data_IF_706103356606
#
_entry.id   IF_706103356606
#
_cell.length_a   1.000
_cell.length_b   1.000
_cell.length_c   1.000
_cell.angle_alpha   90.00
_cell.angle_beta   90.00
_cell.angle_gamma   90.00
#
_symmetry.space_group_name_H-M   'P 1'
#
loop_
_entity.id
_entity.type
_entity.pdbx_description
1 polymer ?
#
# COMPACT_ATOMS: atom_id res chain seq x y z
N UNK A 1 -4.25 -1.39 -11.25
CA UNK A 1 -2.93 -0.93 -11.48
C UNK A 1 -3.00 0.36 -10.52
N UNK A 2 -1.75 1.03 -10.04
CA UNK A 2 -2.09 2.21 -9.25
C UNK A 2 -0.72 3.54 -9.66
N UNK A 3 -0.87 4.10 -9.25
CA UNK A 3 -0.01 5.34 -9.59
C UNK A 3 -0.14 6.00 -8.29
N UNK A 4 1.03 6.15 -7.93
CA UNK A 4 1.89 7.42 -6.58
C UNK A 4 2.65 8.27 -7.09
N UNK A 5 2.24 9.83 -7.05
CA UNK A 5 3.17 10.37 -6.63
C UNK A 5 3.98 10.83 -5.72
N UNK A 6 4.83 10.98 -5.79
CA UNK A 6 5.68 11.11 -4.82
C UNK A 6 7.08 12.16 -4.59
N UNK A 7 6.84 13.43 -4.24
CA UNK A 7 8.42 14.32 -4.44
C UNK A 7 9.99 13.47 -4.00
N UNK A 8 9.91 12.90 -3.00
CA UNK A 8 11.40 12.52 -2.39
C UNK A 8 10.95 10.95 -1.96
N UNK A 9 11.70 9.94 -2.23
CA UNK A 9 11.12 8.17 -1.59
C UNK A 9 12.69 8.66 -0.45
N UNK A 10 13.33 9.36 -0.04
CA UNK A 10 13.95 9.74 1.14
C UNK A 10 13.03 9.60 2.35
N UNK A 11 11.81 10.59 2.19
CA UNK A 11 10.85 10.78 3.62
C UNK A 11 10.97 9.55 4.55
N UNK A 12 11.34 9.72 5.32
CA UNK A 12 11.18 8.63 6.76
C UNK A 12 9.34 9.30 7.19
N UNK A 13 8.98 8.00 8.30
CA UNK A 13 8.14 7.83 8.58
C UNK A 13 6.36 8.34 7.26
N UNK A 14 7.31 7.76 5.95
CA UNK A 14 6.40 7.90 4.98
C UNK A 14 6.07 6.43 4.38
N UNK A 15 4.72 6.07 4.11
CA UNK A 15 4.54 4.44 4.29
C UNK A 15 4.25 4.36 1.99
N UNK A 16 3.61 3.32 1.35
CA UNK A 16 3.02 3.09 0.72
C UNK A 16 2.35 1.77 1.37
N UNK A 17 0.97 2.54 1.40
CA UNK A 17 0.27 1.28 1.83
C UNK A 17 -0.86 0.98 0.44
N UNK A 18 -0.64 -0.02 0.03
CA UNK A 18 -1.72 -1.32 -0.64
C UNK A 18 -2.23 -2.37 -0.42
N UNK A 19 -3.24 -2.69 -1.17
CA UNK A 19 -4.52 -3.22 -1.11
C UNK A 19 -5.14 -3.73 -2.36
N UNK A 20 -5.13 -5.34 -1.93
CA UNK A 20 -5.77 -6.34 -3.25
C UNK A 20 -7.53 -6.14 -3.15
N UNK A 21 -7.75 -7.27 -4.20
CA UNK A 21 -9.46 -7.21 -4.52
C UNK A 21 -9.50 -8.28 -3.53
N UNK A 22 -8.84 -9.75 -2.91
CA UNK A 22 -9.15 -10.25 -1.72
C UNK A 22 -8.77 -9.44 -0.51
N UNK A 23 -8.93 -8.42 -0.55
CA UNK A 23 -8.90 -8.00 0.72
C UNK A 23 -7.35 -7.74 1.73
N UNK A 24 -6.40 -8.26 0.81
CA UNK A 24 -4.93 -8.32 1.48
C UNK A 24 -4.34 -7.03 1.84
N UNK A 25 -3.67 -6.40 2.37
CA UNK A 25 -3.38 -5.42 2.67
C UNK A 25 -1.70 -5.32 2.89
N UNK A 26 -0.81 -4.66 2.59
CA UNK A 26 0.67 -4.10 3.00
C UNK A 26 0.68 -2.53 2.90
N UNK A 27 1.92 -3.04 4.05
CA UNK A 27 2.53 -1.45 4.65
C UNK A 27 3.96 -1.74 3.93
N UNK A 28 4.90 -0.73 3.10
CA UNK A 28 5.87 -0.76 2.83
C UNK A 28 6.37 0.58 3.30
N UNK A 29 7.56 0.99 3.86
CA UNK A 29 8.63 2.43 3.86
C UNK A 29 8.38 2.74 2.39
N UNK A 30 8.46 4.16 2.35
CA UNK A 30 8.86 5.25 1.28
C UNK A 30 10.35 4.53 0.35
N UNK A 31 10.95 4.58 1.67
CA UNK A 31 12.47 4.56 0.98
C UNK A 31 12.72 2.99 0.47
N UNK A 32 12.00 1.98 0.41
CA UNK A 32 12.44 1.02 0.04
C UNK A 32 12.08 0.86 -1.54
N UNK A 33 11.82 2.26 -2.04
CA UNK A 33 11.69 2.38 -3.26
C UNK A 33 12.52 3.15 -3.92
N UNK A 34 13.43 3.27 -3.29
CA UNK A 34 14.31 4.58 -3.42
C UNK A 34 15.17 4.16 -4.17
N UNK A 35 15.88 2.74 -4.30
CA UNK A 35 16.95 2.20 -5.29
C UNK A 35 16.06 1.36 -5.99
N UNK A 36 14.89 1.62 -7.22
CA UNK A 36 14.59 0.77 -8.16
C UNK A 36 15.76 0.55 -9.18
N UNK A 37 15.34 -1.60 -9.20
CA UNK A 37 16.12 -1.68 -10.70
C UNK A 37 16.26 -1.39 -11.87
N UNK A 38 16.80 -1.81 -12.93
CA UNK A 38 15.73 -1.31 -14.40
C UNK A 38 14.89 -2.45 -14.81
N UNK A 39 14.97 -3.64 -13.88
CA UNK A 39 13.57 -4.77 -13.74
C UNK A 39 12.52 -4.35 -12.72
N UNK A 40 12.64 -3.17 -12.14
CA UNK A 40 11.78 -2.54 -11.01
C UNK A 40 11.87 -3.46 -9.74
N UNK A 41 11.30 -3.43 -8.90
CA UNK A 41 11.35 -4.04 -7.79
C UNK A 41 9.58 -4.82 -6.85
N UNK A 42 9.87 -5.76 -6.65
CA UNK A 42 8.50 -6.45 -5.79
C UNK A 42 8.35 -6.23 -4.89
N UNK A 43 6.94 -4.91 -5.36
CA UNK A 43 6.16 -4.20 -4.25
C UNK A 43 5.57 -5.15 -2.79
N UNK A 44 4.79 -6.37 -4.22
CA UNK A 44 3.77 -6.69 -2.88
C UNK A 44 3.65 -8.39 -3.94
N UNK A 45 4.02 -9.79 -3.35
CA UNK A 45 3.11 -10.73 -3.98
C UNK A 45 1.81 -10.75 -4.11
N UNK A 46 1.13 -11.47 -4.91
CA UNK A 46 0.02 -11.49 -5.58
C UNK A 46 -0.16 -13.24 -5.32
N UNK A 47 -1.94 -13.88 -4.53
CA UNK A 47 -1.95 -14.69 -4.83
C UNK A 47 -2.83 -15.22 -6.12
N UNK A 48 -3.27 -16.50 -6.94
CA UNK A 48 -3.39 -16.71 -7.75
C UNK A 48 -4.99 -16.01 -8.02
N UNK A 49 -5.53 -15.43 -8.84
CA UNK A 49 -6.67 -14.70 -9.39
C UNK A 49 -6.73 -12.93 -8.08
N UNK A 50 -6.00 -12.95 -7.59
CA UNK A 50 -5.90 -11.36 -6.48
C UNK A 50 -4.96 -10.45 -7.60
N UNK A 51 -5.71 -9.07 -7.35
CA UNK A 51 -5.46 -8.38 -8.44
C UNK A 51 -4.89 -6.82 -6.96
N UNK A 52 -3.94 -5.48 -7.70
CA UNK A 52 -3.99 -4.52 -6.97
C UNK A 52 -4.52 -3.89 -7.42
N UNK A 53 -5.63 -3.24 -6.44
CA UNK A 53 -6.45 -2.34 -6.61
C UNK A 53 -6.11 -1.01 -6.31
N UNK A 54 -5.48 -0.63 -5.40
CA UNK A 54 -5.06 0.67 -5.11
C UNK A 54 -3.74 0.18 -4.14
N UNK A 55 -2.83 1.42 -4.49
CA UNK A 55 -1.67 2.40 -3.50
C UNK A 55 -2.06 3.63 -3.06
N UNK A 56 -1.66 4.08 -2.26
CA UNK A 56 -1.45 5.11 -1.59
C UNK A 56 -0.45 5.89 -0.39
N UNK A 57 -0.26 7.36 -0.45
CA UNK A 57 1.18 7.47 0.54
C UNK A 57 0.36 7.52 1.58
N UNK A 58 1.07 7.47 2.83
CA UNK A 58 0.47 7.35 4.22
C UNK A 58 1.36 7.92 5.36
N UNK A 59 1.17 8.30 6.14
CA UNK A 59 2.12 9.19 7.39
C UNK A 59 1.93 8.83 8.82
N UNK A 60 1.24 7.62 8.90
CA UNK A 60 0.86 7.21 10.20
C UNK A 60 -0.21 7.63 11.07
N UNK A 61 -1.05 8.65 10.19
CA UNK A 61 -2.06 9.52 10.78
C UNK A 61 -2.75 9.23 9.83
N UNK A 62 -3.11 8.47 9.34
CA UNK A 62 -4.30 8.23 8.29
C UNK A 62 -4.93 6.57 8.40
N UNK A 63 -6.41 7.02 8.48
CA UNK A 63 -7.70 5.86 8.31
C UNK A 63 -7.64 5.52 7.54
N UNK A 64 -7.46 3.83 7.02
CA UNK A 64 -8.00 3.11 6.09
C UNK A 64 -9.42 2.90 5.44
N UNK A 65 -10.17 3.11 4.90
CA UNK A 65 -11.22 3.14 4.40
C UNK A 65 -11.54 1.33 3.34
N UNK A 66 -12.14 0.80 3.39
CA UNK A 66 -11.71 -0.47 2.30
C UNK A 66 -13.48 -0.69 2.56
N UNK A 67 -14.23 -1.09 1.11
CA UNK A 67 -15.32 -1.42 0.87
C UNK A 67 -15.36 -2.68 0.01
N UNK A 68 -16.54 -3.56 0.06
CA UNK A 68 -16.75 -4.54 -0.69
C UNK A 68 -17.51 -4.64 -1.77
N UNK A 69 -18.04 -5.13 -2.95
CA UNK A 69 -18.81 -5.05 -3.47
C UNK A 69 -20.86 -5.03 -2.84
N UNK A 70 -20.17 -6.42 -1.79
CA UNK A 70 -21.59 -6.90 -1.24
C UNK A 70 -21.54 -5.76 -0.13
N UNK A 71 -21.21 -4.53 -0.02
CA UNK A 71 -21.50 -4.05 1.18
C UNK A 71 -20.55 -4.12 2.44
N UNK A 72 -20.16 -4.86 2.56
CA UNK A 72 -18.97 -4.85 3.91
C UNK A 72 -18.10 -3.71 3.69
N UNK A 73 -18.07 -3.14 4.86
CA UNK A 73 -16.97 -1.76 5.03
C UNK A 73 -15.90 -2.32 6.56
N UNK A 74 -14.37 -1.95 6.00
CA UNK A 74 -14.06 -1.50 7.43
C UNK A 74 -13.19 -0.21 7.78
N UNK A 75 -12.97 0.63 8.58
CA UNK A 75 -12.48 1.55 8.82
C UNK A 75 -11.37 1.66 10.10
N UNK A 76 -10.13 1.28 9.82
CA UNK A 76 -8.99 1.46 10.55
C UNK A 76 -7.82 2.32 10.64
N UNK A 77 -7.48 2.40 11.76
CA UNK A 77 -5.85 3.42 11.68
C UNK A 77 -4.74 2.49 11.07
N UNK A 78 -3.59 3.48 10.24
CA UNK A 78 -3.31 2.62 9.08
C UNK A 78 -1.73 2.22 10.10
N UNK A 79 -2.07 2.37 11.41
CA UNK A 79 -0.82 1.89 12.22
C UNK A 79 -1.26 0.41 12.88
N UNK A 80 -2.52 -0.18 12.83
CA UNK A 80 -2.94 -1.44 12.88
C UNK A 80 -2.22 -2.43 12.08
N UNK A 81 -2.07 -1.66 10.95
CA UNK A 81 -1.06 -2.69 9.96
C UNK A 81 0.33 -2.31 10.19
N UNK A 82 1.04 -3.48 10.58
CA UNK A 82 2.86 -3.37 10.60
C UNK A 82 3.41 -2.73 9.59
N UNK A 83 4.70 -2.05 9.18
CA UNK A 83 4.98 -1.83 7.80
C UNK A 83 5.86 -3.19 7.90
N UNK A 84 6.40 -3.58 6.69
CA UNK A 84 7.26 -4.62 6.51
C UNK A 84 7.81 -4.69 5.03
#
# INVERSE_FOLDING_TARGET
TALVAARNLQEADKFVFMATKSGTVKKSALTEFSNPRSTGIIALTLDDKDELIGAKLTDSKKMIFLASHEGQAILFRETEVRPM
#
